data_IF_959141592809
#
_entry.id   IF_959141592809
#
_cell.length_a   1.000
_cell.length_b   1.000
_cell.length_c   1.000
_cell.angle_alpha   90.00
_cell.angle_beta   90.00
_cell.angle_gamma   90.00
#
_symmetry.space_group_name_H-M   'P 1'
#
loop_
_entity.id
_entity.type
_entity.pdbx_description
1 polymer ?
#
# COMPACT_ATOMS: atom_id res chain seq x y z
N UNK A 1 14.07 -8.11 20.31
CA UNK A 1 13.20 -7.36 19.38
C UNK A 1 11.55 -8.05 19.90
N UNK A 2 11.27 -9.31 19.96
CA UNK A 2 9.74 -9.87 20.19
C UNK A 2 9.03 -9.03 21.45
N UNK A 3 10.22 -8.93 22.47
CA UNK A 3 9.96 -8.81 24.00
C UNK A 3 9.52 -6.97 23.86
N UNK A 4 9.73 -6.21 22.43
CA UNK A 4 9.58 -4.82 22.50
C UNK A 4 8.30 -5.05 21.89
N UNK A 5 7.83 -5.64 21.19
CA UNK A 5 6.65 -5.90 20.25
C UNK A 5 5.70 -6.17 21.53
N UNK A 6 5.81 -6.89 21.99
CA UNK A 6 4.79 -7.80 23.06
C UNK A 6 4.20 -6.66 23.77
N UNK A 7 5.58 -5.96 24.19
CA UNK A 7 5.00 -4.78 25.16
C UNK A 7 4.97 -3.70 24.55
N UNK A 8 4.88 -3.19 23.65
CA UNK A 8 4.10 -2.30 23.00
C UNK A 8 2.33 -3.45 21.93
N UNK A 9 2.80 -4.22 21.91
CA UNK A 9 1.34 -4.79 21.73
C UNK A 9 0.97 -5.79 23.11
N UNK A 10 0.40 -5.38 23.69
CA UNK A 10 -0.51 -5.92 25.11
C UNK A 10 -1.83 -5.74 25.13
N UNK A 11 -2.49 -6.42 25.79
CA UNK A 11 -4.53 -6.35 25.29
C UNK A 11 -5.31 -4.81 25.60
N UNK A 12 -4.01 -4.58 26.75
CA UNK A 12 -4.32 -2.69 27.04
C UNK A 12 -4.86 -1.97 25.79
N UNK A 13 -3.34 -2.23 24.89
CA UNK A 13 -3.14 -1.33 23.96
C UNK A 13 -4.67 -1.59 22.72
N UNK A 14 -4.84 -2.92 22.29
CA UNK A 14 -5.98 -3.46 21.67
C UNK A 14 -7.16 -3.06 22.69
N UNK A 15 -7.15 -3.10 23.78
CA UNK A 15 -8.29 -2.20 24.56
C UNK A 15 -8.86 -1.04 24.43
N UNK A 16 -7.84 -0.30 24.53
CA UNK A 16 -7.59 0.57 24.78
C UNK A 16 -8.17 1.34 23.20
N UNK A 17 -7.89 0.78 21.82
CA UNK A 17 -8.02 1.00 20.56
C UNK A 17 -9.70 0.60 20.49
N UNK A 18 -10.20 -0.47 20.79
CA UNK A 18 -11.24 -0.95 20.88
C UNK A 18 -12.26 -0.03 21.94
N UNK A 19 -12.08 0.34 22.82
CA UNK A 19 -13.05 1.03 23.37
C UNK A 19 -12.81 2.65 23.24
N UNK A 20 -11.62 3.15 22.16
CA UNK A 20 -11.78 4.51 21.27
C UNK A 20 -12.71 4.04 20.34
N UNK A 21 -12.64 3.27 19.96
CA UNK A 21 -13.72 2.48 18.59
C UNK A 21 -15.47 2.51 19.28
N UNK A 22 -15.68 2.14 20.25
CA UNK A 22 -16.73 2.39 21.06
C UNK A 22 -17.00 3.61 21.10
N UNK A 23 -16.26 4.77 22.13
CA UNK A 23 -16.47 6.05 22.20
C UNK A 23 -16.41 6.91 20.88
N UNK A 24 -15.99 6.57 19.76
CA UNK A 24 -16.13 7.45 18.53
C UNK A 24 -17.81 6.58 18.46
N UNK A 25 -18.53 5.46 18.15
CA UNK A 25 -19.42 5.22 17.89
C UNK A 25 -20.58 5.89 18.91
N UNK A 26 -20.58 5.62 19.93
CA UNK A 26 -21.64 6.17 20.56
C UNK A 26 -21.29 7.84 20.88
N UNK A 27 -20.60 8.81 20.38
CA UNK A 27 -20.22 9.96 20.71
C UNK A 27 -20.69 11.22 19.28
N UNK A 28 -20.68 9.86 18.21
CA UNK A 28 -20.98 10.05 16.29
C UNK A 28 -22.29 11.01 16.24
N UNK A 29 -23.19 10.72 17.29
CA UNK A 29 -24.76 11.18 17.70
C UNK A 29 -24.58 12.97 18.24
N UNK A 30 -24.02 12.81 19.12
CA UNK A 30 -23.89 13.79 20.18
C UNK A 30 -22.61 14.83 19.64
N UNK A 31 -21.68 14.55 18.91
CA UNK A 31 -20.31 15.20 19.08
C UNK A 31 -19.26 15.07 17.78
N UNK A 32 -20.20 15.03 16.47
CA UNK A 32 -19.41 14.49 15.29
C UNK A 32 -18.32 15.08 14.73
N UNK A 33 -17.62 16.41 15.23
CA UNK A 33 -17.03 17.13 15.18
C UNK A 33 -15.45 16.32 15.88
N UNK A 34 -15.75 15.73 17.00
CA UNK A 34 -15.13 15.27 17.99
C UNK A 34 -14.65 13.86 17.93
N UNK A 35 -15.74 12.84 17.23
CA UNK A 35 -15.63 11.93 16.73
C UNK A 35 -14.58 11.76 15.48
N UNK A 36 -15.14 12.34 14.73
CA UNK A 36 -14.01 12.33 13.55
C UNK A 36 -12.57 12.79 13.67
N UNK A 37 -12.35 13.85 14.42
CA UNK A 37 -11.15 13.93 15.37
C UNK A 37 -10.23 12.26 15.49
N UNK A 38 -11.24 12.05 16.48
CA UNK A 38 -10.78 10.67 17.24
C UNK A 38 -10.60 9.75 15.94
N UNK A 39 -11.81 9.51 15.24
CA UNK A 39 -11.66 8.54 13.86
C UNK A 39 -10.38 8.73 13.18
N UNK A 40 -9.76 10.18 13.13
CA UNK A 40 -8.89 9.78 12.17
C UNK A 40 -7.28 9.84 12.74
N UNK A 41 -7.53 9.00 14.45
CA UNK A 41 -6.06 9.07 14.99
C UNK A 41 -6.30 7.04 15.12
N UNK A 42 -7.69 6.36 15.06
CA UNK A 42 -8.18 5.05 14.83
C UNK A 42 -7.99 4.32 14.02
N UNK A 43 -7.60 4.68 12.85
CA UNK A 43 -7.85 4.19 11.63
C UNK A 43 -6.16 4.40 11.17
N UNK A 44 -5.47 4.98 11.34
CA UNK A 44 -3.86 4.94 11.30
C UNK A 44 -3.48 3.39 12.37
N UNK A 45 -4.31 3.58 13.84
CA UNK A 45 -3.68 2.75 14.64
C UNK A 45 -4.18 1.14 14.85
N UNK A 46 -5.62 1.08 13.96
CA UNK A 46 -6.10 -0.13 13.52
C UNK A 46 -5.31 -0.77 12.42
N UNK A 47 -4.91 -0.17 11.40
CA UNK A 47 -4.02 -0.52 10.44
C UNK A 47 -2.10 -0.71 11.21
N UNK A 48 -1.82 -0.03 11.82
CA UNK A 48 -0.96 -0.53 12.54
C UNK A 48 -0.82 -2.16 13.26
N UNK A 49 -2.03 -1.89 13.60
CA UNK A 49 -2.37 -3.25 15.40
C UNK A 49 -2.19 -4.11 13.71
N UNK A 50 -3.14 -4.45 13.15
CA UNK A 50 -3.50 -5.18 11.87
C UNK A 50 -1.84 -5.74 11.58
N UNK A 51 -1.15 -4.94 11.15
CA UNK A 51 0.66 -5.04 10.34
C UNK A 51 0.83 -5.73 11.59
N UNK A 52 0.99 -5.46 13.02
CA UNK A 52 1.49 -6.41 14.03
C UNK A 52 1.16 -7.81 14.56
N UNK A 53 -0.85 -7.65 14.01
CA UNK A 53 -1.06 -9.33 14.08
C UNK A 53 -0.76 -10.21 13.40
N UNK A 54 -0.86 -9.64 12.18
CA UNK A 54 0.17 -10.62 11.07
C UNK A 54 1.38 -10.89 11.16
N UNK A 55 1.87 -9.77 11.70
CA UNK A 55 3.67 -9.49 12.05
C UNK A 55 3.60 -11.24 13.54
N UNK A 56 2.48 -10.73 14.21
CA UNK A 56 2.75 -11.58 15.98
C UNK A 56 2.45 -13.46 14.92
N UNK A 57 0.83 -13.56 14.85
CA UNK A 57 0.82 -14.36 13.65
C UNK A 57 2.01 -14.98 12.96
N UNK A 58 2.63 -14.20 12.08
CA UNK A 58 4.14 -15.03 11.65
C UNK A 58 5.26 -15.35 12.19
N UNK A 59 5.06 -14.88 13.47
CA UNK A 59 6.37 -14.85 14.12
C UNK A 59 5.95 -15.95 15.27
N UNK A 60 4.73 -15.92 15.74
CA UNK A 60 4.17 -17.49 16.53
C UNK A 60 3.88 -18.59 15.59
N UNK A 61 3.42 -18.53 14.44
CA UNK A 61 3.69 -19.42 13.35
C UNK A 61 4.58 -20.21 13.50
N UNK A 62 6.06 -19.07 13.27
CA UNK A 62 6.71 -19.58 12.68
C UNK A 62 8.13 -20.21 14.05
N UNK A 63 7.62 -19.85 15.40
CA UNK A 63 7.79 -20.42 16.57
C UNK A 63 7.32 -21.53 17.05
N UNK A 64 5.99 -21.95 16.62
CA UNK A 64 5.30 -22.66 17.33
C UNK A 64 5.37 -24.03 16.00
N UNK A 65 5.75 -23.69 14.52
CA UNK A 65 6.50 -24.68 13.93
C UNK A 65 7.78 -24.77 14.63
N UNK A 66 8.80 -24.62 14.73
CA UNK A 66 10.39 -24.65 15.08
C UNK A 66 9.66 -25.31 16.26
N UNK A 67 8.51 -25.63 17.25
CA UNK A 67 8.49 -25.96 18.32
C UNK A 67 7.69 -27.29 18.14
N UNK A 68 6.75 -27.67 17.22
CA UNK A 68 6.26 -28.77 16.64
C UNK A 68 7.33 -29.25 15.73
N UNK A 69 8.14 -28.75 15.31
CA UNK A 69 9.71 -30.03 14.66
C UNK A 69 10.16 -30.28 15.53
N UNK A 70 11.04 -29.32 16.60
CA UNK A 70 11.23 -30.08 17.56
C UNK A 70 10.65 -31.06 18.57
N UNK A 71 9.52 -31.06 18.53
CA UNK A 71 8.50 -32.27 19.17
C UNK A 71 8.20 -33.05 18.03
N UNK A 72 8.31 -33.10 16.74
CA UNK A 72 8.06 -33.98 15.89
C UNK A 72 9.35 -34.75 16.18
N UNK A 73 10.60 -34.11 16.32
CA UNK A 73 12.03 -34.84 16.21
C UNK A 73 12.34 -35.46 17.49
N UNK A 74 11.40 -35.02 18.83
CA UNK A 74 11.21 -35.74 19.50
C UNK A 74 10.29 -37.04 20.04
N UNK A 75 9.34 -37.05 19.01
CA UNK A 75 8.50 -38.03 18.95
C UNK A 75 9.04 -38.99 17.81
N UNK A 76 10.22 -39.33 17.09
CA UNK A 76 10.49 -40.05 15.89
C UNK A 76 10.56 -41.19 16.50
N UNK A 77 10.89 -41.64 18.20
CA UNK A 77 10.23 -42.64 19.20
C UNK A 77 9.46 -43.43 19.06
N UNK A 78 8.07 -42.77 19.31
CA UNK A 78 7.00 -43.45 19.37
C UNK A 78 5.75 -43.08 18.12
N UNK A 79 5.78 -43.83 17.32
CA UNK A 79 4.62 -43.85 16.37
C UNK A 79 4.88 -43.37 15.11
N UNK A 80 5.38 -44.13 13.99
CA UNK A 80 5.99 -43.50 12.34
C UNK A 80 4.63 -42.98 12.01
N UNK A 81 3.69 -43.70 12.19
CA UNK A 81 2.11 -43.96 10.93
C UNK A 81 1.25 -42.69 11.02
N UNK A 82 1.23 -42.12 12.14
CA UNK A 82 0.24 -41.41 12.68
C UNK A 82 1.38 -40.06 12.41
N UNK A 83 2.23 -39.91 12.52
CA UNK A 83 3.10 -38.49 12.08
C UNK A 83 3.38 -38.33 10.86
N UNK A 84 3.17 -39.20 10.06
CA UNK A 84 3.37 -39.36 8.44
C UNK A 84 2.69 -38.33 7.92
N UNK A 85 1.21 -38.81 8.81
CA UNK A 85 -0.10 -38.25 8.17
C UNK A 85 -0.52 -36.59 8.79
N UNK A 86 0.58 -36.19 9.59
CA UNK A 86 0.16 -35.16 10.35
C UNK A 86 1.04 -33.90 9.63
N UNK A 87 2.42 -34.79 9.47
CA UNK A 87 3.69 -33.97 8.22
C UNK A 87 2.96 -34.03 7.12
N UNK A 88 2.01 -35.16 6.43
CA UNK A 88 1.32 -34.47 5.08
C UNK A 88 0.23 -33.60 5.36
N UNK A 89 -0.33 -33.30 6.37
CA UNK A 89 -1.14 -32.25 6.40
C UNK A 89 -0.53 -30.79 7.05
N UNK A 90 0.35 -30.81 7.33
CA UNK A 90 1.20 -29.68 7.94
C UNK A 90 1.57 -29.25 6.65
N UNK A 91 2.83 -30.12 5.29
CA UNK A 91 3.35 -29.88 4.08
C UNK A 91 2.29 -29.00 2.99
N UNK A 92 1.26 -29.61 3.20
CA UNK A 92 -0.31 -29.79 2.34
C UNK A 92 -0.46 -28.13 3.16
N UNK A 93 -0.71 -27.83 4.11
CA UNK A 93 -1.19 -25.95 4.63
C UNK A 93 -0.09 -25.50 4.68
N UNK A 94 1.33 -26.02 4.15
CA UNK A 94 2.29 -24.75 4.16
C UNK A 94 2.50 -24.75 2.74
N UNK A 95 2.37 -25.74 1.88
CA UNK A 95 2.10 -26.12 0.68
C UNK A 95 0.86 -24.36 -0.40
N UNK A 96 -0.02 -24.98 0.71
CA UNK A 96 -1.71 -24.23 0.75
C UNK A 96 -0.93 -22.57 0.88
N UNK A 97 -0.26 -22.39 1.74
CA UNK A 97 0.05 -20.39 2.43
C UNK A 97 1.19 -20.20 1.50
N UNK A 98 2.14 -21.22 1.01
CA UNK A 98 3.12 -21.07 -0.22
C UNK A 98 2.48 -20.64 -1.86
N UNK A 99 1.41 -21.62 -1.78
CA UNK A 99 0.60 -21.18 -3.42
C UNK A 99 -0.08 -19.74 -3.35
N UNK A 100 1.09 -19.18 -3.92
CA UNK A 100 0.53 -17.65 -4.61
C UNK A 100 0.89 -16.48 -4.39
N UNK A 101 1.56 -16.43 -3.05
CA UNK A 101 2.54 -15.21 -2.35
C UNK A 101 3.54 -14.68 -2.39
N UNK A 102 3.96 -14.19 -3.20
CA UNK A 102 5.48 -13.59 -3.77
C UNK A 102 5.63 -11.74 -3.02
N UNK A 103 6.37 -12.19 -2.21
CA UNK A 103 6.55 -11.26 -1.35
C UNK A 103 8.11 -10.30 -1.32
N UNK A 104 8.45 -9.12 -1.84
CA UNK A 104 9.76 -8.53 -1.34
C UNK A 104 9.90 -6.95 -1.02
N UNK A 105 10.50 -6.79 0.29
CA UNK A 105 10.73 -5.67 0.93
C UNK A 105 12.50 -5.44 0.40
N UNK A 106 12.26 -4.21 0.46
CA UNK A 106 13.28 -2.93 -0.08
C UNK A 106 14.06 -2.02 0.96
N UNK A 107 15.52 -2.36 1.10
CA UNK A 107 16.30 -1.76 2.13
C UNK A 107 16.56 -0.12 2.14
N UNK A 108 16.19 -0.12 0.95
CA UNK A 108 16.66 1.58 0.18
C UNK A 108 15.53 2.07 -1.17
N UNK A 109 15.57 3.38 -1.02
CA UNK A 109 15.77 3.70 -2.33
C UNK A 109 15.92 3.23 -3.77
N UNK A 110 16.82 2.86 -4.20
CA UNK A 110 17.61 2.56 -5.46
C UNK A 110 17.25 0.88 -5.46
N UNK A 111 17.36 0.74 -4.36
CA UNK A 111 16.71 -0.98 -4.93
C UNK A 111 15.44 -1.21 -5.39
N UNK A 112 14.30 -0.61 -4.39
CA UNK A 112 12.90 -0.07 -4.91
C UNK A 112 12.71 0.26 -6.18
N UNK A 113 13.96 1.44 -6.27
CA UNK A 113 13.42 2.11 -8.00
C UNK A 113 14.36 1.23 -9.41
N UNK A 114 15.22 0.15 -8.90
CA UNK A 114 15.80 -0.54 -9.94
C UNK A 114 15.04 -1.58 -9.96
N UNK A 115 14.18 -2.41 -8.92
CA UNK A 115 13.21 -3.33 -9.15
C UNK A 115 12.05 -2.55 -9.93
N UNK A 116 11.67 -1.40 -9.68
CA UNK A 116 10.03 -0.84 -10.37
C UNK A 116 11.00 -0.47 -11.80
N UNK A 117 12.26 -0.36 -12.29
CA UNK A 117 12.28 0.18 -13.51
C UNK A 117 12.11 -1.63 -14.75
N UNK A 118 12.72 -2.51 -13.72
CA UNK A 118 12.59 -4.11 -14.42
C UNK A 118 11.30 -4.28 -14.25
N UNK A 119 10.44 -3.98 -13.25
CA UNK A 119 8.50 -4.73 -13.71
C UNK A 119 8.38 -4.00 -14.41
N UNK A 120 8.67 -2.70 -14.65
CA UNK A 120 7.66 -1.50 -15.21
C UNK A 120 7.86 -2.04 -16.85
N UNK A 121 9.19 -2.19 -17.42
CA UNK A 121 9.48 -2.40 -18.64
C UNK A 121 9.15 -3.52 -19.38
N UNK A 122 8.74 -4.36 -18.61
CA UNK A 122 7.27 -5.83 -19.10
C UNK A 122 6.00 -5.48 -18.76
N UNK A 123 5.48 -4.57 -17.81
CA UNK A 123 4.34 -4.56 -17.46
C UNK A 123 3.64 -4.00 -18.68
N UNK A 124 2.09 -4.22 -18.72
CA UNK A 124 1.58 -3.51 -20.47
C UNK A 124 0.22 -2.59 -19.33
N UNK A 125 0.24 -2.45 -18.36
CA UNK A 125 -0.69 -1.34 -17.78
C UNK A 125 -0.77 -1.43 -16.31
N UNK A 126 -0.70 0.01 -16.04
CA UNK A 126 0.03 0.24 -14.38
C UNK A 126 -0.79 1.07 -14.25
N UNK A 127 -1.81 1.26 -12.87
CA UNK A 127 -2.47 1.92 -12.04
C UNK A 127 -2.37 2.43 -10.77
N UNK A 128 -2.11 3.35 -10.71
CA UNK A 128 -1.34 4.46 -9.78
C UNK A 128 -2.31 5.02 -9.03
N UNK A 129 -2.42 4.93 -7.49
CA UNK A 129 -3.69 5.80 -6.73
C UNK A 129 -2.32 6.65 -5.66
N UNK A 130 -2.51 7.89 -5.71
CA UNK A 130 -1.92 8.64 -5.02
C UNK A 130 -2.73 9.77 -4.53
N UNK A 131 -2.94 9.59 -2.76
CA UNK A 131 -3.66 10.12 -1.98
C UNK A 131 -2.37 10.94 -1.25
N UNK A 132 -3.67 11.97 -0.89
CA UNK A 132 -2.81 12.78 0.30
C UNK A 132 -1.00 13.15 0.29
N UNK A 133 -0.32 12.97 -0.79
CA UNK A 133 1.18 13.21 -0.94
C UNK A 133 1.66 14.39 0.48
N UNK A 134 1.68 14.81 1.29
CA UNK A 134 1.56 15.66 2.14
C UNK A 134 3.24 16.14 1.64
N UNK A 135 3.68 17.52 2.04
CA UNK A 135 4.96 17.84 1.06
C UNK A 135 5.77 17.44 2.70
N UNK A 136 6.53 16.42 2.70
CA UNK A 136 7.38 15.95 3.29
C UNK A 136 8.26 17.38 4.02
N UNK A 137 7.62 17.71 5.13
CA UNK A 137 8.03 18.93 5.87
C UNK A 137 9.71 18.60 6.53
N UNK A 138 10.27 17.59 5.87
CA UNK A 138 11.50 17.06 6.45
C UNK A 138 12.58 17.92 5.42
N UNK A 139 13.02 18.83 6.16
CA UNK A 139 14.12 19.79 5.47
C UNK A 139 15.51 18.86 5.35
N UNK A 140 15.26 18.00 5.46
CA UNK A 140 16.36 16.83 5.12
C UNK A 140 16.22 16.73 3.79
N UNK A 141 17.09 17.60 2.88
CA UNK A 141 17.42 17.69 1.46
C UNK A 141 18.20 17.37 1.12
N UNK A 142 18.50 15.73 1.71
CA UNK A 142 19.02 14.84 1.23
C UNK A 142 18.01 13.86 0.26
N UNK A 143 18.15 14.24 -0.76
CA UNK A 143 17.29 13.88 -1.79
C UNK A 143 17.80 12.45 -2.53
N UNK A 144 17.40 11.56 -2.45
CA UNK A 144 18.09 10.47 -2.36
C UNK A 144 17.72 9.96 -4.02
N UNK A 145 18.92 10.09 -4.77
CA UNK A 145 19.02 9.66 -6.11
C UNK A 145 17.53 8.71 -6.39
N UNK A 146 16.13 9.41 -6.94
CA UNK A 146 15.03 8.72 -7.34
C UNK A 146 14.97 8.87 -8.96
N UNK A 147 14.82 7.64 -8.85
CA UNK A 147 14.69 7.12 -10.86
C UNK A 147 12.98 7.04 -11.47
N UNK A 148 12.38 7.07 -10.19
CA UNK A 148 10.68 7.11 -10.59
C UNK A 148 10.31 7.81 -11.54
N UNK A 149 10.78 8.99 -12.03
CA UNK A 149 10.47 9.93 -12.70
C UNK A 149 10.99 9.91 -14.49
N UNK A 150 11.71 9.05 -14.16
CA UNK A 150 12.51 8.31 -15.43
C UNK A 150 11.76 7.08 -15.82
N UNK A 151 11.65 6.57 -14.62
CA UNK A 151 10.74 4.80 -15.31
C UNK A 151 9.41 5.02 -15.41
N UNK A 152 8.61 6.31 -15.11
CA UNK A 152 7.53 5.93 -15.29
C UNK A 152 7.46 6.73 -16.82
N UNK A 153 8.02 7.80 -17.18
CA UNK A 153 8.40 8.45 -18.49
C UNK A 153 9.10 6.85 -19.55
N UNK A 154 10.07 6.23 -19.03
CA UNK A 154 9.84 5.22 -20.16
C UNK A 154 8.87 4.72 -20.27
N UNK A 155 8.24 4.14 -19.30
CA UNK A 155 6.99 3.05 -19.32
C UNK A 155 5.73 4.08 -20.64
N UNK A 156 5.59 5.53 -20.65
CA UNK A 156 4.85 6.42 -21.01
C UNK A 156 5.27 6.35 -22.58
N UNK A 157 6.51 6.45 -22.69
CA UNK A 157 6.98 6.38 -24.23
C UNK A 157 6.97 5.09 -24.99
N UNK A 158 6.75 3.82 -24.24
CA UNK A 158 6.42 3.09 -24.43
C UNK A 158 4.78 2.80 -25.22
N UNK A 159 4.11 3.77 -25.03
CA UNK A 159 2.65 3.49 -25.19
C UNK A 159 2.02 2.95 -24.59
N UNK A 160 2.59 2.69 -23.37
CA UNK A 160 1.29 1.28 -22.60
C UNK A 160 0.65 1.90 -21.42
N UNK A 161 -0.36 1.50 -21.16
CA UNK A 161 -1.85 2.27 -20.37
C UNK A 161 -1.31 2.73 -19.07
N UNK A 162 -1.24 4.04 -18.87
CA UNK A 162 -1.18 4.37 -17.15
C UNK A 162 -1.94 4.84 -16.75
N UNK A 163 -2.67 4.82 -15.92
CA UNK A 163 -3.65 5.22 -15.01
C UNK A 163 -3.10 6.02 -13.77
N UNK A 164 -3.66 6.56 -13.18
CA UNK A 164 -3.41 7.65 -11.85
C UNK A 164 -4.72 8.51 -11.32
N UNK A 165 -4.91 7.72 -10.15
CA UNK A 165 -5.46 8.67 -9.52
C UNK A 165 -5.11 9.62 -9.04
N UNK A 166 -5.45 11.04 -8.55
CA UNK A 166 -4.70 11.65 -7.70
C UNK A 166 -6.53 12.86 -6.79
N UNK A 167 -6.14 13.43 -5.42
CA UNK A 167 -6.39 14.37 -5.02
C UNK A 167 -6.03 15.32 -4.64
N UNK A 168 -7.13 16.30 -4.38
CA UNK A 168 -6.48 18.08 -3.69
C UNK A 168 -5.27 17.36 -2.65
N UNK A 169 -4.41 18.04 -2.66
CA UNK A 169 -3.37 18.05 -1.19
C UNK A 169 -3.19 19.21 -1.07
N UNK A 170 -2.55 19.70 0.13
CA UNK A 170 -2.38 20.72 0.69
C UNK A 170 -0.40 21.10 0.04
N UNK A 171 -0.01 19.73 0.04
CA UNK A 171 1.39 20.40 -1.21
C UNK A 171 1.00 21.16 -2.14
N UNK A 172 1.37 22.30 -2.46
CA UNK A 172 1.18 22.81 -3.84
C UNK A 172 2.16 22.62 -4.59
N UNK A 173 2.95 21.66 -4.52
CA UNK A 173 4.24 20.94 -5.49
C UNK A 173 3.41 19.93 -6.18
N UNK A 174 2.39 19.15 -5.81
CA UNK A 174 1.37 18.20 -6.60
C UNK A 174 1.09 18.94 -7.86
N UNK A 175 0.30 20.31 -8.04
CA UNK A 175 -0.52 20.61 -8.76
C UNK A 175 0.15 20.70 -9.95
N UNK A 176 1.55 21.42 -9.68
CA UNK A 176 2.70 21.90 -10.71
C UNK A 176 3.42 20.85 -11.02
N UNK A 177 3.39 19.72 -10.53
CA UNK A 177 3.44 18.45 -11.09
C UNK A 177 2.67 17.54 -11.85
N UNK A 178 1.44 17.61 -12.01
CA UNK A 178 0.32 16.72 -12.38
C UNK A 178 0.06 17.96 -13.56
N UNK A 179 0.42 19.25 -13.77
CA UNK A 179 0.49 20.43 -14.67
C UNK A 179 1.47 19.61 -15.38
N UNK A 180 3.02 19.59 -15.07
CA UNK A 180 4.18 19.07 -15.84
C UNK A 180 4.12 17.76 -16.62
N UNK A 181 3.23 16.65 -16.08
CA UNK A 181 2.98 15.17 -16.43
C UNK A 181 2.00 15.64 -17.64
N UNK A 182 0.76 16.22 -17.52
CA UNK A 182 -0.33 15.92 -18.50
C UNK A 182 0.17 17.20 -19.85
N UNK A 183 0.90 18.15 -19.37
CA UNK A 183 1.55 19.11 -20.83
C UNK A 183 2.93 18.20 -21.81
N UNK A 184 3.49 16.91 -20.45
CA UNK A 184 4.67 16.33 -21.12
C UNK A 184 4.19 15.73 -21.77
N UNK A 185 3.12 14.47 -21.94
CA UNK A 185 2.57 13.28 -21.93
C UNK A 185 0.82 14.05 -22.27
N UNK A 186 0.73 14.70 -22.55
CA UNK A 186 -0.89 15.02 -23.25
C UNK A 186 -1.05 13.99 -24.41
N UNK A 187 -0.37 13.63 -25.48
CA UNK A 187 -0.07 12.72 -26.42
C UNK A 187 0.51 11.11 -26.38
N UNK A 188 0.20 10.88 -25.41
CA UNK A 188 0.22 9.42 -24.65
C UNK A 188 -1.01 8.95 -23.80
N UNK A 189 -0.65 7.41 -23.50
CA UNK A 189 -1.92 6.80 -23.01
C UNK A 189 -1.38 6.59 -21.39
N UNK A 190 -1.48 8.22 -20.95
CA UNK A 190 -1.73 9.14 -19.66
C UNK A 190 -2.95 9.20 -19.27
N UNK A 191 -4.07 8.21 -18.45
CA UNK A 191 -5.12 8.07 -18.30
C UNK A 191 -5.09 9.11 -16.48
N UNK A 192 -5.47 10.76 -16.83
CA UNK A 192 -5.56 10.85 -14.95
C UNK A 192 -6.78 11.36 -14.55
N UNK A 193 -6.81 10.93 -13.18
CA UNK A 193 -8.43 11.14 -12.77
C UNK A 193 -8.21 11.89 -11.56
N UNK A 194 -8.81 13.19 -11.50
CA UNK A 194 -8.88 13.52 -10.16
C UNK A 194 -10.17 13.02 -9.29
N UNK A 195 -10.06 12.83 -8.05
CA UNK A 195 -10.96 12.49 -6.95
C UNK A 195 -11.79 13.83 -6.54
N UNK A 196 -13.48 13.86 -7.40
CA UNK A 196 -13.71 14.81 -6.84
C UNK A 196 -14.82 14.71 -6.02
N UNK A 197 -15.38 13.16 -5.61
CA UNK A 197 -16.37 12.93 -4.90
C UNK A 197 -16.51 12.12 -3.42
N UNK A 198 -15.21 12.35 -3.27
CA UNK A 198 -14.66 11.82 -1.89
C UNK A 198 -13.51 12.91 -1.21
N UNK A 199 -14.11 13.19 0.19
CA UNK A 199 -13.56 13.95 0.72
C UNK A 199 -12.61 13.36 1.67
N UNK A 200 -11.52 13.47 1.18
CA UNK A 200 -10.24 12.68 2.04
C UNK A 200 -9.52 13.77 3.62
N UNK A 201 -10.33 13.81 4.77
CA UNK A 201 -9.71 14.51 5.43
C UNK A 201 -8.77 13.45 6.23
N UNK A 202 -7.23 14.00 6.60
CA UNK A 202 -6.85 13.47 7.69
C UNK A 202 -6.09 12.11 7.68
N UNK A 203 -6.23 11.45 6.30
CA UNK A 203 -5.66 10.20 5.85
C UNK A 203 -3.86 10.36 5.86
N UNK A 204 -3.00 9.31 5.77
CA UNK A 204 -1.76 9.49 6.11
C UNK A 204 -1.87 9.06 4.24
N UNK A 205 -0.68 10.01 3.57
CA UNK A 205 -0.50 9.43 2.36
C UNK A 205 -0.01 8.31 1.60
N UNK A 206 -1.06 7.79 0.96
CA UNK A 206 -1.20 6.74 0.51
C UNK A 206 -0.81 6.62 -1.18
N UNK A 207 0.27 5.53 -1.44
CA UNK A 207 1.30 5.72 -2.57
C UNK A 207 1.23 4.15 -2.87
N UNK A 208 0.34 3.41 -4.19
CA UNK A 208 0.04 2.49 -4.35
C UNK A 208 -0.32 2.16 -5.95
N UNK A 209 1.39 1.17 -6.46
CA UNK A 209 1.12 1.05 -8.15
C UNK A 209 0.68 -0.18 -7.90
N UNK A 210 -0.67 -0.73 -8.90
CA UNK A 210 -0.36 -1.63 -9.41
C UNK A 210 -0.04 -1.66 -11.18
N UNK A 211 0.62 -3.18 -10.98
CA UNK A 211 1.44 -3.93 -12.14
C UNK A 211 0.67 -4.98 -12.88
N UNK A 212 -0.10 -4.53 -13.90
CA UNK A 212 -0.76 -5.70 -14.62
C UNK A 212 -2.13 -6.52 -14.11
N UNK A 213 -1.95 -5.83 -12.94
CA UNK A 213 -3.19 -6.93 -11.65
C UNK A 213 -2.60 -8.40 -11.71
N UNK A 214 -1.53 -8.25 -11.29
CA UNK A 214 -0.44 -9.19 -11.10
C UNK A 214 0.24 -9.15 -9.82
N UNK A 215 0.65 -7.79 -9.38
CA UNK A 215 1.17 -7.42 -8.72
C UNK A 215 1.13 -5.94 -7.86
N UNK A 216 1.36 -5.57 -6.67
CA UNK A 216 1.14 -4.49 -5.98
C UNK A 216 2.26 -4.12 -5.35
N UNK A 217 2.62 -3.01 -5.52
CA UNK A 217 3.61 -1.83 -5.06
C UNK A 217 3.24 -1.15 -3.63
N UNK A 218 4.09 -1.13 -2.64
CA UNK A 218 3.43 0.28 -1.58
C UNK A 218 4.84 0.52 -1.19
N UNK A 219 4.41 2.37 -1.21
CA UNK A 219 5.99 2.71 -0.78
C UNK A 219 6.42 3.33 -2.41
N UNK A 220 6.81 4.31 -2.74
CA UNK A 220 7.29 5.24 -4.37
C UNK A 220 6.07 6.31 -4.05
N UNK A 221 6.39 6.90 -5.03
CA UNK A 221 6.00 8.22 -5.62
C UNK A 221 7.07 9.53 -5.49
N UNK A 222 6.62 10.65 -6.00
CA UNK A 222 7.19 11.57 -6.64
C UNK A 222 8.60 12.32 -5.57
N UNK A 223 8.38 12.37 -4.04
CA UNK A 223 9.46 12.22 -2.85
C UNK A 223 8.82 11.81 -1.54
N UNK A 224 8.80 10.72 -1.33
CA UNK A 224 8.62 10.06 0.09
C UNK A 224 10.36 9.40 0.37
N UNK A 225 10.34 9.64 1.84
CA UNK A 225 11.37 9.09 2.02
C UNK A 225 11.44 7.50 2.27
N UNK A 226 12.67 6.39 2.24
CA UNK A 226 12.92 5.13 2.53
C UNK A 226 12.84 5.47 4.20
N UNK A 227 12.51 6.35 5.28
CA UNK A 227 12.05 5.90 6.00
C UNK A 227 10.86 5.20 6.39
N UNK A 228 10.33 4.47 5.37
CA UNK A 228 8.82 3.49 5.32
C UNK A 228 9.17 2.29 4.62
N UNK A 229 9.33 1.35 5.05
CA UNK A 229 9.32 -0.10 4.25
C UNK A 229 9.17 0.07 2.87
N UNK A 230 9.44 0.31 1.37
CA UNK A 230 8.91 -0.28 0.79
C UNK A 230 8.39 -1.63 0.28
N UNK A 231 7.43 -2.04 -0.41
CA UNK A 231 7.34 -3.56 -0.71
C UNK A 231 6.54 -3.99 -1.79
N UNK A 232 6.78 -4.60 -2.38
CA UNK A 232 6.22 -5.17 -3.50
C UNK A 232 5.75 -6.95 -3.54
N UNK A 233 4.28 -6.90 -3.70
CA UNK A 233 3.66 -8.59 -3.53
C UNK A 233 2.66 -8.54 -4.56
N UNK A 234 2.93 -10.23 -4.71
CA UNK A 234 2.46 -10.65 -5.73
C UNK A 234 1.81 -12.02 -5.34
N UNK A 235 0.20 -11.51 -5.09
CA UNK A 235 -1.19 -12.31 -4.54
C UNK A 235 -2.34 -11.94 -4.92
N UNK A 236 -2.99 -13.21 -5.64
CA UNK A 236 -4.08 -12.40 -5.95
C UNK A 236 -5.68 -12.04 -5.62
N UNK A 237 -5.29 -12.60 -4.29
CA UNK A 237 -6.61 -11.44 -3.22
C UNK A 237 -6.06 -10.11 -2.81
N UNK A 238 -4.71 -9.86 -2.53
CA UNK A 238 -4.03 -8.17 -2.08
C UNK A 238 -4.30 -7.70 -3.40
N UNK A 239 -4.17 -8.34 -4.52
CA UNK A 239 -4.19 -7.34 -5.97
C UNK A 239 -5.79 -7.05 -6.37
N UNK A 240 -6.76 -8.04 -5.82
CA UNK A 240 -7.59 -8.03 -6.39
C UNK A 240 -8.16 -6.49 -5.72
N UNK A 241 -8.08 -6.91 -3.96
CA UNK A 241 -8.36 -5.87 -3.07
C UNK A 241 -8.00 -4.14 -3.90
N UNK A 242 -6.65 -4.24 -3.79
CA UNK A 242 -6.56 -2.72 -4.43
C UNK A 242 -6.91 -2.18 -5.98
N UNK A 243 -7.20 -3.66 -6.95
CA UNK A 243 -7.91 -3.41 -8.10
C UNK A 243 -9.18 -2.86 -7.70
N UNK A 244 -9.93 -3.42 -6.63
CA UNK A 244 -11.41 -3.01 -6.47
C UNK A 244 -11.28 -1.78 -5.48
N UNK A 245 -10.39 -1.25 -4.85
CA UNK A 245 -10.12 -0.23 -4.35
C UNK A 245 -9.91 0.86 -5.13
N UNK A 246 -8.79 0.68 -6.23
CA UNK A 246 -8.78 1.61 -7.47
C UNK A 246 -9.88 2.15 -8.09
N UNK A 247 -10.65 0.71 -8.50
CA UNK A 247 -11.76 1.01 -9.49
C UNK A 247 -13.51 1.56 -8.42
N UNK A 248 -13.02 1.39 -7.18
CA UNK A 248 -13.96 2.12 -6.31
C UNK A 248 -13.78 3.98 -6.47
N UNK A 249 -12.57 3.69 -6.29
CA UNK A 249 -12.06 5.58 -6.44
C UNK A 249 -11.89 6.10 -7.58
N UNK A 250 -11.78 5.03 -8.96
CA UNK A 250 -12.38 5.57 -10.05
C UNK A 250 -13.51 6.41 -10.70
N UNK A 251 -14.39 5.35 -10.24
CA UNK A 251 -16.07 5.80 -10.26
C UNK A 251 -16.28 7.34 -9.61
N UNK A 252 -15.58 7.16 -8.29
CA UNK A 252 -15.97 8.75 -7.81
C UNK A 252 -14.81 9.79 -8.15
N UNK A 253 -14.14 9.59 -9.23
CA UNK A 253 -12.98 10.54 -10.01
C UNK A 253 -13.50 11.28 -11.31
N UNK A 254 -12.91 12.60 -11.62
CA UNK A 254 -13.51 13.07 -12.83
C UNK A 254 -12.33 12.48 -13.79
N UNK A 255 -12.17 12.68 -14.99
CA UNK A 255 -10.98 12.35 -15.65
C UNK A 255 -10.94 13.36 -16.23
N UNK A 256 -9.27 13.68 -16.42
CA UNK A 256 -8.63 14.83 -16.64
C UNK A 256 -8.13 14.60 -17.98
N UNK A 257 -7.83 13.70 -18.37
CA UNK A 257 -6.89 12.98 -19.50
C UNK A 257 -7.23 12.17 -19.74
N UNK A 258 -7.61 11.78 -21.49
CA UNK A 258 -8.04 10.62 -22.01
C UNK A 258 -6.95 10.29 -23.35
N UNK A 259 -5.96 9.42 -22.74
CA UNK A 259 -5.03 8.76 -23.91
C UNK A 259 -4.15 10.81 -24.52
N UNK A 260 -4.43 10.54 -25.71
CA UNK A 260 -4.20 11.78 -26.11
C UNK A 260 -4.63 13.73 -26.48
N UNK A 261 -5.46 13.31 -25.27
CA UNK A 261 -6.15 14.41 -25.61
C UNK A 261 -6.07 15.13 -23.64
N UNK A 262 -6.41 16.68 -23.21
CA UNK A 262 -5.92 16.80 -21.81
C UNK A 262 -7.17 18.14 -21.85
N UNK A 263 -8.14 17.62 -21.25
CA UNK A 263 -8.96 18.95 -19.80
C UNK A 263 -8.09 20.38 -19.31
N UNK A 264 -7.85 21.14 -19.98
CA UNK A 264 -7.02 22.11 -19.45
C UNK A 264 -8.06 23.44 -18.48
N UNK A 265 -9.43 23.21 -19.12
CA UNK A 265 -10.10 23.80 -18.36
C UNK A 265 -10.87 23.40 -17.39
N UNK A 266 -11.12 22.04 -17.44
CA UNK A 266 -11.18 21.41 -16.00
C UNK A 266 -10.36 21.40 -15.14
N UNK A 267 -9.11 20.98 -15.46
CA UNK A 267 -7.67 21.18 -14.49
C UNK A 267 -7.85 22.14 -14.06
N UNK A 268 -7.92 23.47 -14.33
CA UNK A 268 -7.91 24.63 -14.14
C UNK A 268 -8.59 25.21 -12.81
N UNK A 269 -9.58 24.49 -13.10
CA UNK A 269 -10.68 24.79 -12.21
C UNK A 269 -10.50 24.13 -11.08
N UNK A 270 -10.22 22.86 -11.49
CA UNK A 270 -9.79 21.74 -9.76
C UNK A 270 -8.64 22.22 -8.86
N UNK A 271 -8.18 23.04 -9.45
CA UNK A 271 -6.56 23.52 -9.32
C UNK A 271 -6.98 25.10 -8.68
N UNK A 272 -7.77 25.79 -8.90
CA UNK A 272 -7.79 27.08 -8.19
C UNK A 272 -8.70 26.83 -7.12
#
# INVERSE_FOLDING_TARGET
>A
MMNNIEKLYNNKVILAIVVGGLVVLISKPFFPKFAQVVESFLIPAFIVIVCFEILIIRINLSSDFEKVIKKIELLEDYKKSEFDEIIKKTQSIKDQIQLGYQFKAFDSGEQFDDYLNFRVNQAKVIKVIHLNSFPSSSTDQSYEKRSYNNIIEGFLKSKKTFHRIYCKSDNPNIQDWIRSDLQKYEHLNHLIYYLDKIELTNIRTISVMIIDEEEVCLGGGYKTSYKHPTIAIKNKEIVQFYTDYFNYLLSASIQISSGDNVDWELFNKISS
#
